data_IF_626069139333
#
_entry.id   IF_626069139333
#
_cell.length_a   1.000
_cell.length_b   1.000
_cell.length_c   1.000
_cell.angle_alpha   90.00
_cell.angle_beta   90.00
_cell.angle_gamma   90.00
#
_symmetry.space_group_name_H-M   'P 1'
#
loop_
_entity.id
_entity.type
_entity.pdbx_description
1 polymer ?
#
# COMPACT_ATOMS: atom_id res chain seq x y z
N UNK A 1 -0.77 20.47 13.46
CA UNK A 1 -1.34 19.26 14.11
C UNK A 1 -1.75 18.45 12.65
N UNK A 2 -1.33 18.29 11.53
CA UNK A 2 -1.60 17.42 10.39
C UNK A 2 -0.25 16.97 9.95
N UNK A 3 0.46 17.05 10.41
CA UNK A 3 1.99 16.40 9.75
C UNK A 3 2.47 15.34 10.10
N UNK A 4 1.30 14.60 10.87
CA UNK A 4 1.41 13.06 11.06
C UNK A 4 0.94 11.88 10.42
N UNK A 5 0.52 11.87 8.90
CA UNK A 5 0.24 11.05 8.20
C UNK A 5 0.76 11.42 7.28
N UNK A 6 1.59 10.02 6.33
CA UNK A 6 1.72 10.32 4.77
C UNK A 6 0.60 10.89 3.86
N UNK A 7 0.49 11.70 3.20
CA UNK A 7 -0.09 12.31 2.54
C UNK A 7 -0.22 11.08 1.34
N UNK A 8 -1.84 10.39 1.01
CA UNK A 8 -2.16 9.38 0.29
C UNK A 8 -1.28 9.41 -1.37
N UNK A 9 -0.48 10.77 -1.52
CA UNK A 9 0.01 10.17 -2.98
C UNK A 9 1.50 10.01 -3.15
N UNK A 10 1.86 9.57 -1.64
CA UNK A 10 3.29 9.15 -1.66
C UNK A 10 2.94 7.39 -2.02
N UNK A 11 2.03 6.57 -1.72
CA UNK A 11 1.70 5.45 -1.92
C UNK A 11 1.74 5.00 -3.37
N UNK A 12 1.43 6.28 -4.48
CA UNK A 12 1.02 5.85 -5.88
C UNK A 12 2.41 5.84 -6.50
N UNK A 13 3.35 6.59 -6.01
CA UNK A 13 5.14 6.80 -6.34
C UNK A 13 5.25 5.51 -7.07
N UNK A 14 5.05 4.30 -6.94
CA UNK A 14 6.03 3.53 -7.15
C UNK A 14 7.49 2.73 -6.98
N UNK A 15 7.91 3.50 -5.74
CA UNK A 15 9.23 3.70 -5.18
C UNK A 15 9.46 2.17 -4.09
N UNK A 16 9.54 1.46 -4.43
CA UNK A 16 10.04 -0.38 -4.16
C UNK A 16 9.54 -0.74 -5.15
N UNK A 17 9.93 -1.45 -6.23
CA UNK A 17 10.24 -2.30 -7.05
C UNK A 17 11.32 -3.37 -6.61
N UNK A 18 11.82 -4.27 -5.48
CA UNK A 18 12.38 -4.52 -5.13
C UNK A 18 11.92 -6.33 -4.71
N UNK A 19 11.29 -7.13 -5.12
CA UNK A 19 10.75 -8.13 -4.78
C UNK A 19 11.82 -9.24 -4.62
N UNK A 20 12.29 -9.73 -3.59
CA UNK A 20 13.73 -10.10 -2.71
C UNK A 20 12.53 -10.94 -2.45
N UNK A 21 13.02 -12.85 -3.30
CA UNK A 21 12.53 -13.99 -3.01
C UNK A 21 12.50 -14.34 -1.64
N UNK A 22 11.18 -14.49 -1.39
CA UNK A 22 11.36 -14.41 0.49
C UNK A 22 10.56 -16.16 0.83
N UNK A 23 12.02 -17.08 1.33
CA UNK A 23 12.02 -17.95 1.72
C UNK A 23 10.93 -18.14 3.16
N UNK A 24 10.01 -19.24 3.16
CA UNK A 24 9.09 -19.24 4.40
C UNK A 24 9.27 -18.29 5.30
N UNK A 25 7.86 -17.40 5.63
CA UNK A 25 7.70 -16.40 6.26
C UNK A 25 8.25 -16.41 7.66
N UNK A 26 9.14 -16.49 8.26
CA UNK A 26 9.62 -15.81 9.65
C UNK A 26 9.01 -14.61 10.53
N UNK A 27 8.55 -15.09 11.46
CA UNK A 27 8.85 -13.51 12.41
C UNK A 27 9.51 -12.18 11.86
N UNK A 28 10.70 -12.94 12.31
CA UNK A 28 12.32 -12.14 12.40
C UNK A 28 12.00 -11.19 10.60
N UNK A 29 11.62 -11.91 10.39
CA UNK A 29 11.54 -10.94 8.40
C UNK A 29 10.57 -10.21 8.50
N UNK A 30 9.44 -10.39 9.02
CA UNK A 30 8.45 -8.90 9.24
C UNK A 30 8.74 -7.99 10.03
N UNK A 31 9.38 -8.55 11.37
CA UNK A 31 9.49 -7.37 12.00
C UNK A 31 11.09 -6.71 11.49
N UNK A 32 12.20 -6.84 11.07
CA UNK A 32 13.08 -7.14 10.06
C UNK A 32 12.70 -5.39 8.95
N UNK A 33 11.48 -5.91 8.13
CA UNK A 33 10.84 -5.30 7.23
C UNK A 33 10.03 -3.85 7.61
N UNK A 34 8.99 -4.03 9.04
CA UNK A 34 8.66 -3.12 9.49
C UNK A 34 9.39 -1.97 10.41
N UNK A 35 10.91 -2.68 10.90
CA UNK A 35 11.95 -1.42 11.72
C UNK A 35 12.68 -1.20 10.47
N UNK A 36 12.98 -1.35 9.20
CA UNK A 36 13.39 -0.62 7.80
C UNK A 36 12.20 0.60 7.73
N UNK A 37 11.31 0.31 7.52
CA UNK A 37 10.15 0.75 6.87
C UNK A 37 9.92 2.17 7.95
N UNK A 38 10.15 1.97 9.55
CA UNK A 38 9.94 3.06 10.48
C UNK A 38 10.94 3.99 10.97
N UNK A 39 12.05 2.90 10.50
CA UNK A 39 13.74 3.87 10.82
C UNK A 39 14.36 3.90 12.39
N UNK A 40 14.22 5.15 12.83
CA UNK A 40 14.56 5.35 14.13
C UNK A 40 13.45 5.10 14.83
N UNK A 41 12.36 5.74 14.75
CA UNK A 41 11.21 5.78 15.14
C UNK A 41 10.48 4.35 15.68
N UNK A 42 10.95 3.46 15.00
CA UNK A 42 10.92 2.05 15.00
C UNK A 42 11.25 1.48 16.65
N UNK A 43 12.34 2.36 17.04
CA UNK A 43 12.40 1.80 18.36
C UNK A 43 11.40 2.33 19.66
N UNK A 44 10.54 2.96 19.06
CA UNK A 44 9.27 3.65 19.98
C UNK A 44 8.37 2.28 19.98
N UNK A 45 8.45 1.55 19.02
CA UNK A 45 7.54 0.24 19.23
C UNK A 45 8.38 -0.87 19.99
N UNK A 46 9.41 -1.20 20.03
CA UNK A 46 10.20 -2.52 20.65
C UNK A 46 10.39 -1.78 22.06
N UNK A 47 9.33 -1.71 22.70
CA UNK A 47 9.14 -1.57 24.05
C UNK A 47 9.22 -3.10 24.79
N UNK A 48 10.46 -3.73 24.99
CA UNK A 48 10.86 -4.97 26.17
C UNK A 48 9.82 -5.27 26.37
N UNK A 49 9.15 -4.93 26.75
CA UNK A 49 7.66 -5.39 27.23
C UNK A 49 6.94 -6.29 26.00
N UNK A 50 6.83 -6.32 24.81
CA UNK A 50 6.43 -7.29 24.17
C UNK A 50 6.83 -8.58 24.31
N UNK A 51 8.23 -8.74 24.28
CA UNK A 51 8.76 -10.55 24.46
C UNK A 51 8.41 -10.70 26.14
N UNK A 52 7.99 -10.33 26.57
CA UNK A 52 7.66 -10.98 28.50
C UNK A 52 6.56 -11.57 27.48
N UNK A 53 5.75 -10.39 27.32
CA UNK A 53 3.97 -10.83 27.17
C UNK A 53 3.73 -11.83 26.33
N UNK A 54 4.69 -12.20 25.41
CA UNK A 54 4.45 -13.92 24.61
C UNK A 54 5.03 -15.03 25.24
N UNK A 55 5.65 -14.91 26.30
CA UNK A 55 6.87 -15.79 27.14
C UNK A 55 6.32 -15.81 28.45
N UNK A 56 5.67 -15.44 29.24
CA UNK A 56 5.15 -15.71 30.28
C UNK A 56 3.93 -15.51 30.69
N UNK A 57 3.31 -16.60 30.68
CA UNK A 57 1.88 -16.66 31.75
C UNK A 57 1.37 -15.96 32.80
N UNK A 58 2.57 -14.80 33.33
CA UNK A 58 2.24 -14.25 34.90
C UNK A 58 2.48 -12.64 34.36
N UNK A 59 2.32 -12.21 32.90
CA UNK A 59 2.48 -11.09 32.24
C UNK A 59 0.95 -10.30 32.32
N UNK A 60 -0.36 -10.71 33.07
CA UNK A 60 -1.36 -9.87 33.08
C UNK A 60 -1.07 -8.62 33.47
N UNK A 61 -1.02 -7.51 32.77
CA UNK A 61 -1.28 -5.93 33.61
C UNK A 61 -1.36 -5.24 31.86
N UNK A 62 -1.85 -5.12 30.88
CA UNK A 62 -2.24 -3.89 29.74
C UNK A 62 -3.74 -4.04 29.07
N UNK A 63 -4.48 -4.53 29.72
CA UNK A 63 -6.14 -4.31 29.15
C UNK A 63 -6.80 -4.49 30.08
N UNK A 64 -6.42 -4.02 31.89
CA UNK A 64 -7.73 -4.21 32.59
C UNK A 64 -7.32 -5.31 33.89
N UNK A 65 -6.40 -5.58 34.60
CA UNK A 65 -6.49 -6.09 36.16
C UNK A 65 -7.73 -5.94 36.68
N UNK A 66 -8.63 -6.48 37.17
CA UNK A 66 -9.15 -6.82 37.85
C UNK A 66 -10.67 -7.95 37.46
N UNK A 67 -10.43 -8.99 37.00
CA UNK A 67 -11.22 -9.83 36.76
C UNK A 67 -10.61 -11.38 37.10
N UNK A 68 -10.05 -11.62 38.48
CA UNK A 68 -10.04 -12.93 38.93
C UNK A 68 -11.43 -13.23 39.56
N UNK A 69 -12.67 -11.82 39.80
CA UNK A 69 -13.89 -12.26 40.11
C UNK A 69 -14.70 -12.75 39.63
N UNK A 70 -15.17 -12.04 38.29
CA UNK A 70 -16.13 -12.15 37.68
C UNK A 70 -15.61 -12.90 36.39
N UNK A 71 -14.65 -13.32 35.99
CA UNK A 71 -14.75 -14.67 35.45
C UNK A 71 -14.86 -15.81 36.15
N UNK A 72 -14.57 -16.32 37.76
CA UNK A 72 -14.62 -17.51 38.98
C UNK A 72 -16.17 -16.94 38.94
N UNK A 73 -17.00 -15.76 39.07
CA UNK A 73 -18.34 -15.39 38.95
C UNK A 73 -19.23 -15.96 37.63
N UNK A 74 -18.79 -15.81 36.63
CA UNK A 74 -19.07 -16.31 35.74
C UNK A 74 -19.35 -17.67 35.20
N UNK A 75 -17.99 -18.84 36.04
CA UNK A 75 -17.94 -19.78 35.67
C UNK A 75 -18.95 -20.88 36.77
N UNK A 76 -19.07 -19.92 38.16
CA UNK A 76 -19.81 -20.50 38.93
C UNK A 76 -21.29 -20.41 38.58
N UNK A 77 -21.87 -19.09 37.92
CA UNK A 77 -23.24 -18.97 37.46
C UNK A 77 -23.84 -19.98 36.23
N UNK A 78 -22.27 -19.94 35.09
CA UNK A 78 -23.00 -20.64 33.97
C UNK A 78 -21.61 -21.96 34.39
N UNK A 79 -22.05 -22.79 34.36
CA UNK A 79 -21.17 -24.41 34.53
C UNK A 79 -21.19 -25.09 32.97
N UNK A 80 -19.80 -24.98 33.00
CA UNK A 80 -19.13 -25.48 32.04
C UNK A 80 -19.91 -27.03 31.26
N UNK A 81 -20.69 -27.08 30.41
CA UNK A 81 -21.68 -27.88 29.47
C UNK A 81 -20.61 -29.01 28.65
N UNK A 82 -19.71 -28.52 28.23
CA UNK A 82 -18.82 -29.17 27.34
C UNK A 82 -17.72 -30.05 28.20
N UNK A 83 -17.24 -30.23 29.28
CA UNK A 83 -16.33 -30.86 29.76
C UNK A 83 -17.02 -32.28 30.57
N UNK A 84 -16.54 -33.61 29.82
CA UNK A 84 -16.73 -34.29 30.29
C UNK A 84 -16.24 -34.98 31.46
N UNK A 85 -17.26 -34.81 32.53
CA UNK A 85 -16.62 -34.95 33.92
C UNK A 85 -16.30 -36.67 33.69
N UNK A 86 -15.05 -37.08 33.72
CA UNK A 86 -14.69 -38.66 34.02
C UNK A 86 -14.74 -39.18 35.31
N UNK A 87 -15.56 -38.28 36.39
CA UNK A 87 -15.87 -38.86 37.68
C UNK A 87 -17.63 -39.18 37.67
N UNK A 88 -18.40 -39.84 37.78
CA UNK A 88 -19.42 -40.33 38.98
C UNK A 88 -20.60 -40.98 38.25
N UNK A 89 -21.17 -42.25 38.52
CA UNK A 89 -21.74 -43.28 37.52
C UNK A 89 -23.50 -42.68 37.96
N UNK A 90 -24.61 -42.66 37.71
CA UNK A 90 -25.98 -42.29 37.67
C UNK A 90 -26.64 -41.98 39.43
N UNK A 91 -27.35 -40.93 39.13
CA UNK A 91 -28.34 -40.19 40.05
C UNK A 91 -27.83 -39.85 41.11
N UNK A 92 -27.86 -38.40 41.05
CA UNK A 92 -28.18 -37.01 41.82
C UNK A 92 -27.34 -36.24 42.71
N UNK A 93 -27.95 -35.15 42.20
CA UNK A 93 -27.57 -34.07 43.09
C UNK A 93 -26.79 -32.61 42.43
N UNK A 94 -26.71 -32.40 41.61
CA UNK A 94 -26.14 -31.05 41.40
C UNK A 94 -27.42 -30.17 42.18
N UNK A 95 -26.99 -29.81 43.93
CA UNK A 95 -27.39 -28.80 44.75
C UNK A 95 -27.09 -27.46 44.67
N UNK A 96 -27.69 -27.16 44.13
CA UNK A 96 -28.25 -25.19 43.71
C UNK A 96 -29.54 -25.12 43.30
N UNK A 97 -29.90 -23.82 43.60
CA UNK A 97 -31.72 -23.43 43.81
C UNK A 97 -32.29 -23.48 42.31
N UNK A 98 -32.52 -24.53 42.13
CA UNK A 98 -33.30 -25.40 40.85
C UNK A 98 -35.04 -24.57 40.88
N UNK A 99 -34.36 -22.95 39.82
CA UNK A 99 -36.08 -22.99 39.69
C UNK A 99 -36.37 -24.07 38.52
N UNK A 100 -37.14 -25.25 39.31
CA UNK A 100 -38.10 -25.95 37.90
C UNK A 100 -38.64 -25.44 37.30
N UNK A 101 -38.16 -24.40 35.83
CA UNK A 101 -39.33 -25.01 35.00
C UNK A 101 -39.38 -26.27 34.34
N UNK A 102 -40.47 -26.63 34.96
CA UNK A 102 -40.87 -27.83 34.31
C UNK A 102 -42.52 -26.96 33.47
N UNK A 103 -41.67 -26.68 32.18
CA UNK A 103 -42.64 -26.30 31.31
C UNK A 103 -43.17 -28.30 30.73
N UNK A 104 -43.86 -28.46 31.30
CA UNK A 104 -44.69 -29.79 31.22
C UNK A 104 -44.88 -30.17 29.70
N UNK A 105 -44.53 -29.81 28.79
CA UNK A 105 -44.30 -29.78 27.80
C UNK A 105 -43.39 -30.97 27.51
N UNK A 106 -44.16 -32.81 27.61
CA UNK A 106 -43.54 -33.84 27.03
C UNK A 106 -43.42 -33.10 25.37
N UNK A 107 -42.43 -33.49 24.77
CA UNK A 107 -42.23 -33.95 23.79
C UNK A 107 -42.51 -35.26 23.18
N UNK A 108 -44.31 -35.53 23.02
CA UNK A 108 -44.55 -36.44 22.42
C UNK A 108 -44.50 -36.02 20.72
N UNK A 109 -43.46 -36.67 20.16
CA UNK A 109 -43.60 -36.76 18.98
C UNK A 109 -44.92 -37.53 18.82
N UNK A 110 -46.46 -36.78 18.31
CA UNK A 110 -47.59 -36.72 17.55
C UNK A 110 -47.06 -36.07 16.41
N UNK A 111 -46.73 -37.52 15.38
CA UNK A 111 -47.04 -36.99 13.97
C UNK A 111 -48.46 -36.34 13.32
N UNK A 112 -48.90 -35.10 14.39
CA UNK A 112 -49.42 -33.74 13.32
C UNK A 112 -47.94 -33.27 12.60
N UNK A 113 -48.00 -33.98 11.56
CA UNK A 113 -47.74 -33.51 10.34
C UNK A 113 -49.60 -32.71 10.31
N UNK A 114 -49.24 -30.89 10.28
CA UNK A 114 -49.44 -30.68 9.03
C UNK A 114 -49.76 -29.06 9.37
N UNK A 115 -49.09 -28.23 8.54
CA UNK A 115 -49.37 -26.86 8.47
C UNK A 115 -48.82 -26.46 10.17
N UNK A 116 -47.42 -25.68 9.90
CA UNK A 116 -46.92 -24.70 10.71
C UNK A 116 -48.22 -23.78 10.57
N UNK A 117 -48.65 -23.39 11.37
CA UNK A 117 -49.55 -22.02 11.56
C UNK A 117 -49.23 -20.77 10.33
N UNK A 118 -50.05 -20.58 9.91
CA UNK A 118 -50.02 -19.72 8.37
C UNK A 118 -49.49 -18.30 8.47
N UNK A 119 -49.05 -17.84 9.56
CA UNK A 119 -48.65 -16.64 10.51
C UNK A 119 -47.35 -16.95 10.51
N UNK A 120 -46.83 -17.97 10.90
CA UNK A 120 -45.43 -17.97 11.13
C UNK A 120 -44.91 -18.56 9.10
N UNK A 121 -45.73 -19.53 8.33
CA UNK A 121 -45.58 -19.97 6.67
C UNK A 121 -45.36 -18.19 6.43
N UNK A 122 -45.99 -17.64 6.55
CA UNK A 122 -45.69 -15.75 5.69
C UNK A 122 -44.76 -15.26 6.44
N UNK A 123 -44.36 -15.44 7.61
CA UNK A 123 -43.46 -14.38 8.28
C UNK A 123 -42.35 -15.11 7.47
N UNK A 124 -41.92 -16.54 7.53
CA UNK A 124 -40.47 -16.88 7.04
C UNK A 124 -40.62 -16.60 5.49
N UNK A 125 -41.70 -16.56 4.65
CA UNK A 125 -41.37 -16.47 3.49
C UNK A 125 -41.12 -14.78 3.21
N UNK A 126 -42.18 -13.67 3.91
CA UNK A 126 -41.87 -12.63 4.15
C UNK A 126 -40.02 -11.88 3.96
N UNK A 127 -39.30 -13.14 5.25
CA UNK A 127 -38.09 -12.77 5.57
C UNK A 127 -37.22 -13.13 4.43
N UNK A 128 -37.57 -14.55 4.06
CA UNK A 128 -36.87 -14.87 2.92
C UNK A 128 -36.50 -14.13 1.38
N UNK A 129 -37.35 -14.02 1.35
CA UNK A 129 -37.98 -12.80 0.41
C UNK A 129 -37.09 -11.89 0.71
N UNK A 130 -36.89 -10.98 1.74
CA UNK A 130 -36.21 -9.62 1.96
C UNK A 130 -34.54 -9.94 2.33
N UNK A 131 -34.37 -10.99 2.54
CA UNK A 131 -33.18 -11.95 2.58
C UNK A 131 -32.58 -12.23 1.12
N UNK A 132 -33.57 -12.78 0.52
CA UNK A 132 -33.14 -13.24 -1.21
C UNK A 132 -32.81 -11.67 -2.11
N UNK A 133 -34.21 -10.44 -2.01
CA UNK A 133 -33.93 -9.35 -2.48
C UNK A 133 -32.36 -8.62 -2.00
N UNK A 134 -31.95 -8.89 -0.31
CA UNK A 134 -30.42 -8.19 0.07
C UNK A 134 -29.31 -8.86 -0.79
N UNK A 135 -29.58 -10.65 -0.77
CA UNK A 135 -28.32 -10.69 -1.44
C UNK A 135 -28.09 -10.47 -2.67
N UNK A 136 -29.22 -10.71 -3.53
CA UNK A 136 -29.46 -9.96 -5.23
C UNK A 136 -28.80 -8.89 -4.74
N UNK A 137 -29.03 -7.45 -4.62
CA UNK A 137 -28.24 -6.55 -3.96
C UNK A 137 -27.33 -6.44 -4.04
N UNK A 138 -26.36 -7.12 -2.71
CA UNK A 138 -24.68 -7.88 -2.51
C UNK A 138 -24.04 -8.37 -3.83
N UNK A 139 -24.79 -9.15 -4.33
CA UNK A 139 -24.35 -9.49 -5.85
C UNK A 139 -24.07 -8.59 -6.71
N UNK A 140 -25.13 -8.20 -6.67
CA UNK A 140 -24.82 -7.30 -8.41
C UNK A 140 -23.70 -5.84 -7.63
N UNK A 141 -23.64 -5.39 -6.63
CA UNK A 141 -22.27 -4.80 -5.82
C UNK A 141 -21.00 -5.10 -6.30
N UNK A 142 -21.07 -6.82 -6.06
CA UNK A 142 -19.88 -6.95 -5.99
C UNK A 142 -19.49 -7.50 -7.64
N UNK A 143 -20.72 -7.92 -7.59
CA UNK A 143 -20.23 -8.30 -9.59
C UNK A 143 -19.68 -6.15 -10.19
N UNK A 144 -20.26 -5.12 -10.08
CA UNK A 144 -20.38 -3.96 -10.20
C UNK A 144 -18.70 -3.64 -9.86
N UNK A 145 -18.21 -3.77 -8.77
CA UNK A 145 -16.91 -3.60 -8.10
C UNK A 145 -15.72 -4.36 -8.87
N UNK A 146 -15.94 -5.52 -9.13
CA UNK A 146 -15.01 -6.74 -10.18
C UNK A 146 -15.29 -5.90 -11.24
N UNK A 147 -16.31 -5.53 -11.88
CA UNK A 147 -15.92 -4.88 -13.22
C UNK A 147 -15.23 -3.79 -13.05
N UNK A 148 -15.36 -2.65 -12.23
CA UNK A 148 -14.85 -1.91 -12.06
C UNK A 148 -13.61 -1.95 -11.80
N UNK A 149 -13.24 -2.90 -11.35
CA UNK A 149 -11.66 -3.37 -10.31
C UNK A 149 -10.69 -3.83 -11.87
N UNK A 150 -11.86 -4.47 -12.70
CA UNK A 150 -10.77 -4.98 -14.01
C UNK A 150 -10.77 -3.86 -14.77
N UNK A 151 -12.11 -3.02 -15.37
CA UNK A 151 -12.26 -1.44 -15.79
C UNK A 151 -10.75 -0.82 -15.41
N UNK A 152 -10.40 -1.03 -14.21
CA UNK A 152 -9.07 0.17 -13.51
C UNK A 152 -8.56 -0.44 -14.06
N UNK A 153 -7.97 -1.81 -13.81
CA UNK A 153 -6.55 -2.43 -14.63
C UNK A 153 -6.47 -2.24 -15.34
N UNK A 154 -7.58 -2.60 -16.68
CA UNK A 154 -7.35 -2.14 -17.83
C UNK A 154 -6.52 -0.69 -18.64
N UNK A 155 -7.68 -0.17 -17.77
CA UNK A 155 -7.11 1.84 -18.18
C UNK A 155 -5.30 2.15 -17.97
N UNK A 156 -5.04 1.08 -16.55
CA UNK A 156 -4.12 1.60 -15.88
C UNK A 156 -2.95 1.20 -16.43
N UNK A 157 -3.21 -0.16 -17.40
CA UNK A 157 -2.18 -0.92 -18.03
C UNK A 157 -2.00 0.13 -19.60
N UNK A 158 -3.14 0.55 -20.42
CA UNK A 158 -3.34 1.39 -20.93
C UNK A 158 -2.73 2.87 -21.19
N UNK A 159 -2.65 3.14 -20.09
CA UNK A 159 -2.57 4.95 -19.48
C UNK A 159 -0.93 4.68 -19.30
N UNK A 160 -0.67 3.25 -18.66
CA UNK A 160 0.86 3.03 -18.41
C UNK A 160 2.14 3.27 -20.09
N UNK A 161 1.16 1.98 -20.73
CA UNK A 161 1.92 2.08 -22.03
C UNK A 161 1.73 3.02 -22.84
N UNK A 162 0.55 3.88 -23.66
CA UNK A 162 1.05 5.37 -23.75
C UNK A 162 1.59 6.10 -23.13
N UNK A 163 2.08 6.46 -21.91
CA UNK A 163 3.05 7.30 -21.08
C UNK A 163 4.25 6.31 -21.52
N UNK A 164 4.66 5.33 -21.13
CA UNK A 164 5.90 4.54 -21.64
C UNK A 164 6.33 5.13 -23.15
N UNK A 165 5.29 4.62 -24.24
CA UNK A 165 5.72 5.13 -25.60
C UNK A 165 5.80 6.56 -25.80
N UNK A 166 4.70 7.16 -24.93
CA UNK A 166 5.44 8.66 -25.09
C UNK A 166 6.47 9.34 -24.76
N UNK A 167 7.14 8.73 -23.73
CA UNK A 167 8.41 8.76 -22.64
C UNK A 167 9.59 8.36 -24.11
N UNK A 168 9.25 7.11 -24.66
CA UNK A 168 10.42 6.65 -25.50
C UNK A 168 10.20 7.17 -26.67
N UNK A 169 8.99 8.17 -27.58
CA UNK A 169 9.16 8.90 -28.84
C UNK A 169 9.41 10.12 -28.50
N UNK A 170 9.74 10.41 -27.07
CA UNK A 170 9.95 11.76 -27.00
C UNK A 170 11.69 11.77 -26.67
N UNK A 171 12.25 10.36 -26.12
CA UNK A 171 13.37 10.28 -26.12
C UNK A 171 14.33 9.79 -27.29
N UNK A 172 13.38 9.56 -28.55
CA UNK A 172 14.02 9.40 -29.27
C UNK A 172 14.28 10.87 -30.19
N UNK A 173 13.03 11.27 -30.07
CA UNK A 173 12.79 12.55 -30.79
C UNK A 173 14.34 13.77 -29.82
N UNK A 174 14.59 13.54 -28.84
CA UNK A 174 15.62 14.44 -28.46
C UNK A 174 16.92 13.88 -28.52
N UNK A 175 17.09 12.76 -28.74
CA UNK A 175 18.48 11.74 -29.46
C UNK A 175 18.39 12.20 -30.43
N UNK A 176 17.29 12.58 -31.61
CA UNK A 176 17.31 12.73 -33.03
C UNK A 176 17.89 14.18 -33.45
N UNK A 177 17.45 15.00 -32.09
CA UNK A 177 17.46 16.75 -32.26
C UNK A 177 18.57 16.55 -31.57
N UNK A 178 19.59 15.66 -30.54
CA UNK A 178 21.02 16.23 -30.51
C UNK A 178 21.68 15.29 -31.91
N UNK A 179 21.44 14.90 -31.99
CA UNK A 179 22.47 14.14 -33.51
C UNK A 179 22.39 15.38 -34.11
N UNK A 180 21.06 15.74 -34.63
CA UNK A 180 21.06 16.95 -35.93
C UNK A 180 21.38 18.05 -34.81
N UNK A 181 21.58 18.64 -34.16
CA UNK A 181 22.75 19.50 -33.21
C UNK A 181 23.52 19.46 -33.13
N UNK A 182 24.32 17.86 -33.10
CA UNK A 182 25.28 17.61 -32.95
C UNK A 182 26.50 18.01 -34.68
N UNK A 183 25.55 17.41 -35.45
CA UNK A 183 25.69 17.21 -37.12
C UNK A 183 25.94 19.02 -37.25
N UNK A 184 25.30 19.80 -37.38
CA UNK A 184 24.99 21.11 -37.04
C UNK A 184 25.88 22.06 -36.61
N UNK A 185 26.40 21.36 -35.50
CA UNK A 185 27.73 21.88 -34.83
C UNK A 185 29.16 21.47 -35.67
N UNK A 186 28.95 20.42 -35.82
CA UNK A 186 30.03 19.56 -36.61
C UNK A 186 30.37 20.43 -37.95
N UNK A 187 29.14 20.21 -39.20
CA UNK A 187 29.20 20.27 -40.69
C UNK A 187 29.22 22.02 -40.42
N UNK A 188 28.50 22.92 -40.05
CA UNK A 188 28.81 24.18 -40.30
C UNK A 188 29.80 24.96 -39.78
N UNK A 189 30.13 26.15 -40.47
CA UNK A 189 31.41 26.97 -40.08
C UNK A 189 32.48 26.98 -40.01
N UNK A 190 33.22 28.07 -39.70
CA UNK A 190 34.55 27.91 -39.82
C UNK A 190 35.17 27.57 -38.41
N UNK A 191 36.27 26.85 -38.06
CA UNK A 191 36.64 25.89 -36.96
C UNK A 191 36.33 26.90 -35.30
N UNK A 192 36.71 27.86 -35.83
CA UNK A 192 36.07 28.63 -34.41
C UNK A 192 34.96 29.21 -34.04
N UNK A 193 34.19 28.76 -35.19
CA UNK A 193 32.82 28.65 -34.86
C UNK A 193 32.12 28.04 -34.11
N UNK A 194 33.00 26.64 -34.44
CA UNK A 194 32.22 25.46 -33.65
C UNK A 194 33.02 25.36 -32.34
N UNK A 195 33.97 25.76 -32.26
CA UNK A 195 34.42 26.08 -30.87
C UNK A 195 33.79 27.17 -29.83
N UNK A 196 33.39 27.88 -30.63
CA UNK A 196 32.53 28.92 -29.73
C UNK A 196 31.32 28.19 -29.59
N UNK A 197 30.08 27.60 -30.48
CA UNK A 197 29.53 26.85 -29.93
C UNK A 197 29.50 25.74 -28.74
N UNK A 198 30.52 24.98 -28.85
CA UNK A 198 30.62 24.11 -27.82
C UNK A 198 30.99 24.83 -26.20
N UNK A 199 31.97 25.50 -26.27
CA UNK A 199 32.58 26.44 -25.10
C UNK A 199 30.84 27.31 -24.60
N UNK A 200 29.82 27.65 -25.48
CA UNK A 200 28.47 27.96 -24.79
C UNK A 200 28.96 29.66 -24.25
N UNK A 201 29.24 30.21 -25.65
CA UNK A 201 29.00 31.50 -25.23
C UNK A 201 27.99 32.24 -25.13
N UNK A 202 26.81 31.79 -25.86
CA UNK A 202 25.24 32.24 -26.13
C UNK A 202 24.97 32.43 -25.00
N UNK A 203 25.12 32.45 -23.67
CA UNK A 203 24.28 33.15 -22.40
C UNK A 203 25.07 33.96 -21.66
N UNK A 204 26.77 34.25 -21.94
CA UNK A 204 27.45 35.03 -20.83
C UNK A 204 28.04 35.73 -21.69
N UNK A 205 27.78 37.00 -21.84
CA UNK A 205 28.02 37.91 -22.79
C UNK A 205 29.61 38.21 -22.76
N UNK A 206 29.65 39.40 -23.26
CA UNK A 206 31.22 39.71 -23.31
C UNK A 206 32.35 39.74 -22.02
N UNK A 207 31.75 40.22 -21.46
CA UNK A 207 32.03 40.15 -19.63
C UNK A 207 31.45 38.66 -18.75
N UNK A 208 30.80 38.11 -19.40
CA UNK A 208 30.08 37.15 -18.63
C UNK A 208 30.38 35.84 -18.26
N UNK A 209 30.72 35.52 -16.67
CA UNK A 209 30.92 34.64 -15.98
C UNK A 209 31.47 35.36 -14.33
N UNK A 210 31.55 34.34 -13.38
CA UNK A 210 31.95 34.58 -12.36
C UNK A 210 32.86 35.63 -12.23
N UNK A 211 32.74 36.65 -11.65
CA UNK A 211 33.94 38.21 -11.46
C UNK A 211 34.85 37.98 -10.29
N UNK A 212 35.74 37.46 -11.28
CA UNK A 212 36.99 37.17 -10.77
C UNK A 212 37.17 35.75 -11.41
N UNK A 213 37.09 35.01 -12.50
CA UNK A 213 37.49 33.56 -13.24
C UNK A 213 39.26 33.88 -14.06
N UNK A 214 38.87 35.32 -14.66
CA UNK A 214 40.17 35.88 -15.57
C UNK A 214 39.64 35.28 -17.16
N UNK A 215 38.42 34.46 -17.08
CA UNK A 215 38.01 33.90 -18.36
C UNK A 215 37.35 35.28 -19.30
N UNK A 216 37.15 36.24 -18.94
CA UNK A 216 36.65 37.49 -19.72
C UNK A 216 37.55 37.45 -20.91
N UNK A 217 38.94 37.83 -21.07
CA UNK A 217 40.01 38.08 -22.31
C UNK A 217 39.94 36.21 -22.90
N UNK A 218 39.54 35.28 -22.49
CA UNK A 218 39.52 34.42 -23.70
C UNK A 218 38.23 34.24 -23.98
N UNK A 219 37.38 34.50 -23.36
CA UNK A 219 35.79 34.98 -24.42
C UNK A 219 35.94 36.09 -25.33
N UNK A 220 36.28 36.95 -24.82
CA UNK A 220 36.70 38.09 -26.14
C UNK A 220 37.83 37.73 -27.12
N UNK A 221 38.62 37.07 -27.04
CA UNK A 221 39.67 36.46 -28.08
C UNK A 221 38.62 35.66 -29.25
N UNK A 222 37.91 34.81 -27.97
CA UNK A 222 36.80 33.57 -29.02
C UNK A 222 36.11 34.47 -29.51
N UNK A 223 35.15 35.87 -29.18
CA UNK A 223 34.41 35.99 -30.10
C UNK A 223 35.30 37.47 -31.38
N UNK A 224 36.34 37.46 -31.24
CA UNK A 224 37.20 38.35 -32.25
C UNK A 224 37.52 37.00 -33.13
N UNK A 225 37.93 35.69 -33.25
CA UNK A 225 38.17 34.91 -33.60
C UNK A 225 37.10 33.79 -34.48
N UNK A 226 35.76 33.90 -33.89
CA UNK A 226 34.48 33.65 -34.71
C UNK A 226 34.65 34.41 -35.44
N UNK A 227 34.27 35.57 -35.36
CA UNK A 227 34.33 36.68 -36.22
C UNK A 227 35.00 37.45 -37.33
N UNK A 228 36.11 36.26 -37.45
CA UNK A 228 37.26 36.74 -38.55
C UNK A 228 37.56 35.65 -39.75
N UNK A 229 36.93 35.39 -40.44
CA UNK A 229 37.06 34.78 -41.74
C UNK A 229 38.58 34.22 -42.18
N UNK A 230 39.99 35.44 -41.82
CA UNK A 230 40.94 34.67 -42.05
C UNK A 230 41.81 34.39 -40.81
N UNK A 231 41.00 33.85 -39.84
CA UNK A 231 41.92 33.48 -38.28
C UNK A 231 42.02 31.43 -38.87
N UNK A 232 43.80 31.97 -38.29
CA UNK A 232 44.47 30.37 -38.80
C UNK A 232 43.64 29.33 -38.14
N UNK A 233 43.17 28.12 -39.13
CA UNK A 233 42.32 27.15 -38.81
C UNK A 233 41.05 27.60 -39.13
N UNK A 234 40.57 28.66 -39.80
CA UNK A 234 39.22 29.15 -40.53
C UNK A 234 38.70 28.64 -42.04
N UNK A 235 39.86 28.10 -42.66
CA UNK A 235 39.42 27.69 -44.07
C UNK A 235 39.83 26.18 -44.01
N UNK A 236 40.17 25.36 -43.11
CA UNK A 236 39.27 23.94 -42.90
C UNK A 236 41.62 23.05 -43.20
N UNK A 237 41.38 21.97 -43.06
CA UNK A 237 42.40 21.15 -43.39
C UNK A 237 41.44 20.15 -43.97
#
# INVERSE_FOLDING_TARGET
MADRFPSLDDFDSGAQTDIKEEGSPSADDFLARERALLGDDATQFATGTESAALTDPASDDLLGGDDGAESTQFQSQFPDIGSPNEQGAPGGGITGPSVNYNSGYNAFATEEEELEPEVIQQWRAKRDAGNAKRAEQFAAQKAETVKEAQQNIDDFYENYNSKKEKTIAQTQKDAEQFLASRDDTTSGGTSWERIAKLVDVSGKGQKGGASGSGKERFRELLMSLRKDEKAPGAEGY
#
